data_IF_915339971155
#
_entry.id   IF_915339971155
#
_cell.length_a   1.000
_cell.length_b   1.000
_cell.length_c   1.000
_cell.angle_alpha   90.00
_cell.angle_beta   90.00
_cell.angle_gamma   90.00
#
_symmetry.space_group_name_H-M   'P 1'
#
loop_
_entity.id
_entity.type
_entity.pdbx_description
1 polymer ?
#
# COMPACT_ATOMS: atom_id res chain seq x y z
N UNK A 1 68.23 -59.47 16.06
CA UNK A 1 67.50 -59.38 14.83
C UNK A 1 65.73 -60.11 15.80
N UNK A 2 65.12 -59.32 16.50
CA UNK A 2 63.79 -59.49 15.73
C UNK A 2 63.52 -57.87 15.42
N UNK A 3 62.98 -57.78 14.16
CA UNK A 3 62.12 -56.61 13.69
C UNK A 3 60.33 -56.02 14.69
N UNK A 4 60.50 -55.36 15.05
CA UNK A 4 58.96 -54.80 15.37
C UNK A 4 57.96 -54.30 13.98
N UNK A 5 57.16 -55.22 13.85
CA UNK A 5 56.52 -54.91 13.26
C UNK A 5 54.97 -55.05 13.83
N UNK A 6 54.29 -54.20 14.00
CA UNK A 6 53.61 -53.72 14.99
C UNK A 6 52.34 -52.64 14.69
N UNK A 7 50.92 -52.47 14.58
CA UNK A 7 50.10 -51.69 14.42
C UNK A 7 50.30 -50.77 13.67
N UNK A 8 49.75 -51.07 12.44
CA UNK A 8 48.85 -50.24 11.69
C UNK A 8 47.61 -50.71 10.50
N UNK A 9 47.03 -51.88 11.16
CA UNK A 9 46.01 -52.48 10.54
C UNK A 9 44.67 -52.37 11.39
N UNK A 10 44.40 -51.84 12.30
CA UNK A 10 43.46 -51.25 13.49
C UNK A 10 42.81 -49.91 13.66
N UNK A 11 43.59 -48.96 13.20
CA UNK A 11 43.39 -47.90 12.96
C UNK A 11 42.45 -47.24 11.88
N UNK A 12 42.53 -48.07 10.68
CA UNK A 12 42.31 -47.21 9.44
C UNK A 12 41.07 -48.16 9.32
N UNK A 13 40.66 -49.15 10.04
CA UNK A 13 39.37 -49.68 9.59
C UNK A 13 37.78 -48.97 10.78
N UNK A 14 38.35 -48.51 11.84
CA UNK A 14 37.74 -47.98 12.74
C UNK A 14 37.32 -45.77 12.26
N UNK A 15 39.05 -45.77 11.67
CA UNK A 15 39.19 -44.87 11.12
C UNK A 15 37.73 -44.79 9.74
N UNK A 16 38.22 -45.19 8.71
CA UNK A 16 37.12 -45.86 7.87
C UNK A 16 35.46 -45.85 8.16
N UNK A 17 35.07 -46.40 9.29
CA UNK A 17 34.02 -47.10 9.77
C UNK A 17 33.19 -45.28 10.64
N UNK A 18 34.51 -44.80 11.07
CA UNK A 18 33.35 -43.85 11.65
C UNK A 18 33.72 -42.92 10.25
N UNK A 19 34.10 -42.69 9.12
CA UNK A 19 33.94 -41.64 8.48
C UNK A 19 32.51 -41.86 7.69
N UNK A 20 32.57 -43.34 7.53
CA UNK A 20 30.95 -44.13 6.69
C UNK A 20 29.73 -43.49 7.82
N UNK A 21 29.93 -43.87 9.16
CA UNK A 21 28.71 -43.63 9.86
C UNK A 21 28.80 -41.99 9.93
N UNK A 22 29.40 -41.17 10.20
CA UNK A 22 29.04 -39.54 9.72
C UNK A 22 28.83 -39.13 8.33
N UNK A 23 29.16 -39.42 7.47
CA UNK A 23 28.26 -39.92 5.82
C UNK A 23 27.04 -40.24 5.99
N UNK A 24 26.84 -41.42 6.60
CA UNK A 24 25.60 -41.76 6.90
C UNK A 24 24.18 -40.91 7.52
N UNK A 25 25.33 -40.50 8.79
CA UNK A 25 24.28 -39.03 9.53
C UNK A 25 24.13 -38.33 8.65
N UNK A 26 25.02 -37.66 8.09
CA UNK A 26 24.74 -36.58 7.05
C UNK A 26 23.49 -36.88 5.83
N UNK A 27 23.33 -38.40 5.55
CA UNK A 27 22.95 -38.61 4.31
C UNK A 27 21.31 -38.41 5.15
N UNK A 28 21.26 -39.33 6.20
CA UNK A 28 19.99 -39.04 7.01
C UNK A 28 19.08 -37.50 6.88
N UNK A 29 20.27 -35.95 7.18
CA UNK A 29 19.65 -35.35 7.27
C UNK A 29 19.19 -34.95 5.82
N UNK A 30 19.07 -35.43 4.26
CA UNK A 30 18.84 -35.44 2.89
C UNK A 30 17.20 -34.55 3.00
N UNK A 31 16.42 -35.79 3.71
CA UNK A 31 14.98 -35.90 3.98
C UNK A 31 14.50 -34.23 4.58
N UNK A 32 14.91 -34.03 5.67
CA UNK A 32 14.68 -33.24 6.28
C UNK A 32 14.90 -31.79 5.30
N UNK A 33 16.41 -31.91 4.84
CA UNK A 33 16.92 -30.32 4.04
C UNK A 33 15.89 -30.26 2.44
N UNK A 34 15.55 -31.19 2.63
CA UNK A 34 14.34 -31.49 1.24
C UNK A 34 12.72 -30.93 1.58
N UNK A 35 12.26 -31.12 3.01
CA UNK A 35 11.14 -31.06 3.39
C UNK A 35 10.96 -29.61 3.17
N UNK A 36 9.38 -29.17 3.04
CA UNK A 36 8.90 -27.72 2.92
C UNK A 36 7.39 -28.45 2.73
N UNK A 37 6.51 -27.42 4.04
CA UNK A 37 5.24 -27.38 4.33
C UNK A 37 4.43 -26.65 3.07
N UNK A 38 4.99 -25.91 2.04
CA UNK A 38 4.30 -24.95 1.46
C UNK A 38 5.03 -25.95 -0.37
N UNK A 39 3.99 -25.38 -1.30
CA UNK A 39 4.34 -25.88 -2.81
C UNK A 39 4.38 -24.25 -3.64
N UNK A 40 4.85 -24.45 -4.64
CA UNK A 40 4.88 -22.84 -5.12
C UNK A 40 3.24 -22.76 -6.11
N UNK A 41 2.41 -23.57 -5.96
CA UNK A 41 0.96 -23.51 -6.19
C UNK A 41 0.69 -22.89 -5.24
N UNK A 42 0.37 -22.96 -3.86
CA UNK A 42 0.01 -22.41 -2.38
C UNK A 42 0.75 -20.68 -2.78
N UNK A 43 1.97 -20.84 -2.58
CA UNK A 43 2.43 -19.46 -2.97
C UNK A 43 1.60 -18.39 -3.89
N UNK A 44 1.34 -19.05 -5.15
CA UNK A 44 0.30 -18.52 -6.22
C UNK A 44 -0.84 -18.03 -6.14
N UNK A 45 -1.94 -19.03 -5.17
CA UNK A 45 -2.82 -18.38 -4.78
C UNK A 45 -3.11 -17.44 -3.61
N UNK A 46 -1.78 -17.26 -2.62
CA UNK A 46 -1.92 -16.49 -1.98
C UNK A 46 -1.88 -15.21 -2.24
N UNK A 47 -0.69 -14.83 -3.23
CA UNK A 47 -0.62 -13.88 -4.43
C UNK A 47 -1.75 -13.41 -5.34
N UNK A 48 -2.47 -13.96 -5.83
CA UNK A 48 -3.96 -13.95 -6.60
C UNK A 48 -4.78 -13.76 -5.60
N UNK A 49 -4.75 -14.03 -4.73
CA UNK A 49 -5.78 -13.81 -3.18
C UNK A 49 -5.69 -12.27 -3.35
N UNK A 50 -3.72 -11.48 -2.97
CA UNK A 50 -3.84 -10.37 -3.04
C UNK A 50 -4.48 -9.63 -4.23
N UNK A 51 -4.03 -9.69 -5.25
CA UNK A 51 -4.04 -9.21 -6.48
C UNK A 51 -5.69 -9.02 -7.01
N UNK A 52 -6.73 -10.18 -6.49
CA UNK A 52 -8.31 -10.11 -6.87
C UNK A 52 -8.59 -9.20 -5.68
N UNK A 53 -8.41 -9.23 -4.38
CA UNK A 53 -8.59 -7.76 -3.19
C UNK A 53 -7.99 -6.74 -4.08
N UNK A 54 -6.81 -6.24 -4.20
CA UNK A 54 -6.92 -4.54 -4.76
C UNK A 54 -7.65 -4.54 -5.96
N UNK A 55 -7.49 -5.48 -6.87
CA UNK A 55 -8.30 -5.00 -8.51
C UNK A 55 -9.74 -4.58 -8.09
N UNK A 56 -10.35 -5.34 -6.41
CA UNK A 56 -11.79 -5.31 -6.44
C UNK A 56 -12.18 -3.92 -5.87
N UNK A 57 -10.97 -3.15 -5.25
CA UNK A 57 -10.73 -2.25 -4.28
C UNK A 57 -11.89 -1.49 -4.59
N UNK A 58 -12.78 -0.84 -3.57
CA UNK A 58 -14.09 -0.16 -4.24
C UNK A 58 -14.86 0.14 -5.34
N UNK A 59 -14.87 -1.46 -5.68
CA UNK A 59 -15.75 -1.75 -6.50
C UNK A 59 -16.69 -3.28 -6.13
N UNK A 60 -16.12 -3.85 -4.85
CA UNK A 60 -16.42 -4.21 -3.81
C UNK A 60 -17.13 -4.21 -2.32
N UNK A 61 -17.87 -4.29 -1.54
CA UNK A 61 -17.87 -4.01 -0.22
C UNK A 61 -16.67 -4.44 0.49
N UNK A 62 -16.22 -3.52 1.30
CA UNK A 62 -14.72 -3.39 1.95
C UNK A 62 -15.08 -4.06 3.06
N UNK A 63 -15.79 -4.69 3.67
CA UNK A 63 -15.49 -5.71 4.98
C UNK A 63 -15.50 -7.37 4.30
N UNK A 64 -16.05 -7.36 3.11
CA UNK A 64 -15.28 -9.08 2.87
C UNK A 64 -14.62 -8.90 2.03
N UNK A 65 -13.74 -7.97 1.58
CA UNK A 65 -11.98 -8.04 1.26
C UNK A 65 -11.60 -7.60 1.76
N UNK A 66 -11.59 -7.26 3.38
CA UNK A 66 -10.84 -7.22 4.54
C UNK A 66 -10.61 -8.46 4.98
N UNK A 67 -11.66 -9.12 5.20
CA UNK A 67 -11.63 -10.66 5.50
C UNK A 67 -11.02 -11.32 5.08
N UNK A 68 -10.89 -11.17 3.75
CA UNK A 68 -9.72 -12.36 2.59
C UNK A 68 -8.69 -11.69 2.53
N UNK A 69 -8.48 -10.98 2.85
CA UNK A 69 -7.05 -10.38 3.11
C UNK A 69 -6.31 -10.68 4.59
N UNK A 70 -7.04 -10.55 5.63
CA UNK A 70 -6.84 -11.45 6.86
C UNK A 70 -6.72 -12.80 6.59
N UNK A 71 -7.60 -13.51 5.78
CA UNK A 71 -7.59 -15.00 5.73
C UNK A 71 -5.93 -15.04 4.84
N UNK A 72 -5.56 -14.55 3.42
CA UNK A 72 -4.10 -14.62 3.34
C UNK A 72 -3.46 -14.48 4.42
N UNK A 73 -3.30 -13.34 5.32
CA UNK A 73 -2.71 -12.91 6.57
C UNK A 73 -2.08 -14.19 7.53
N UNK A 74 -3.22 -15.04 7.73
CA UNK A 74 -2.86 -15.63 8.77
C UNK A 74 -2.72 -17.10 8.26
N UNK A 75 -2.84 -17.20 7.08
CA UNK A 75 -2.12 -19.00 6.48
C UNK A 75 -0.87 -18.39 6.15
N UNK A 76 -0.27 -17.57 5.19
CA UNK A 76 0.76 -17.21 5.22
C UNK A 76 2.20 -17.61 6.78
N UNK A 77 1.15 -16.43 7.81
CA UNK A 77 1.92 -16.65 8.81
C UNK A 77 1.82 -18.43 9.21
N UNK A 78 0.80 -18.90 9.21
CA UNK A 78 1.02 -20.14 10.03
C UNK A 78 1.77 -21.37 9.17
N UNK A 79 1.82 -20.97 7.68
CA UNK A 79 2.93 -21.44 7.08
C UNK A 79 4.25 -20.88 7.26
N UNK A 80 4.58 -19.96 7.69
CA UNK A 80 5.89 -19.32 8.27
C UNK A 80 6.19 -20.02 9.57
N UNK A 81 5.50 -20.69 10.17
CA UNK A 81 5.52 -21.43 11.19
C UNK A 81 5.94 -22.46 11.43
N UNK A 82 5.99 -23.41 10.31
CA UNK A 82 6.56 -24.73 9.78
C UNK A 82 7.54 -25.00 9.60
N UNK A 83 8.00 -25.55 8.56
CA UNK A 83 9.29 -25.41 7.41
C UNK A 83 9.31 -25.69 6.35
N UNK A 84 9.98 -24.44 5.49
CA UNK A 84 10.27 -23.98 4.45
C UNK A 84 11.42 -24.01 3.38
N UNK A 85 11.86 -23.76 2.44
CA UNK A 85 13.02 -23.45 1.79
C UNK A 85 13.41 -21.75 2.20
N UNK A 86 14.21 -21.53 2.06
CA UNK A 86 14.79 -20.10 2.15
C UNK A 86 14.15 -19.08 1.15
N UNK A 87 13.92 -19.71 -0.23
CA UNK A 87 13.28 -18.85 -1.13
C UNK A 87 11.68 -19.02 -0.92
N UNK A 88 10.98 -19.78 -0.46
CA UNK A 88 9.71 -19.55 -0.02
C UNK A 88 9.35 -18.98 1.45
N UNK A 89 10.00 -18.74 2.41
CA UNK A 89 10.01 -18.41 3.57
C UNK A 89 10.09 -16.36 3.39
N UNK A 90 10.59 -16.19 2.15
CA UNK A 90 10.93 -14.68 1.57
C UNK A 90 9.46 -14.48 0.75
N UNK A 91 9.37 -15.66 0.02
CA UNK A 91 7.96 -15.49 -0.49
C UNK A 91 7.09 -15.06 0.49
N UNK A 92 6.30 -16.22 1.42
CA UNK A 92 5.57 -16.02 2.60
C UNK A 92 5.70 -14.43 3.80
N UNK A 93 6.87 -13.97 3.72
CA UNK A 93 7.30 -12.74 4.49
C UNK A 93 6.80 -11.34 3.62
N UNK A 94 7.48 -11.41 2.44
CA UNK A 94 6.29 -10.58 1.05
C UNK A 94 4.83 -10.60 1.40
N UNK A 95 4.28 -11.86 1.05
CA UNK A 95 2.50 -11.96 1.26
C UNK A 95 2.10 -11.20 2.32
N UNK A 96 2.58 -11.74 3.43
CA UNK A 96 2.37 -11.40 4.79
C UNK A 96 2.42 -10.02 4.85
N UNK A 97 3.73 -9.38 4.39
CA UNK A 97 3.94 -8.07 4.49
C UNK A 97 3.00 -7.37 3.83
N UNK A 98 2.33 -7.55 2.80
CA UNK A 98 1.78 -7.06 1.39
C UNK A 98 0.20 -6.96 2.10
N UNK A 99 0.17 -8.48 2.48
CA UNK A 99 -1.53 -8.51 3.33
C UNK A 99 -1.58 -7.04 4.27
N UNK A 100 -0.50 -7.17 5.02
CA UNK A 100 -0.84 -6.15 6.48
C UNK A 100 -0.20 -4.59 6.21
N UNK A 101 0.20 -4.31 4.81
CA UNK A 101 0.29 -3.31 4.33
C UNK A 101 -1.06 -2.44 3.73
N UNK A 102 -1.56 -3.67 2.80
CA UNK A 102 -3.29 -4.02 2.59
C UNK A 102 -4.57 -3.40 3.90
N UNK A 103 -4.33 -4.10 4.83
CA UNK A 103 -5.22 -4.25 5.87
C UNK A 103 -4.76 -2.99 6.71
N UNK A 104 -3.27 -2.06 6.15
CA UNK A 104 -3.61 -0.79 7.15
C UNK A 104 -4.39 0.08 6.21
N UNK A 105 -4.10 0.16 5.31
CA UNK A 105 -4.57 1.07 4.20
C UNK A 105 -6.26 0.83 4.37
N UNK A 106 -6.85 -0.28 4.42
CA UNK A 106 -8.30 -0.67 4.55
C UNK A 106 -8.53 0.12 5.58
N UNK A 107 -7.89 -0.36 6.55
CA UNK A 107 -8.25 0.20 8.35
C UNK A 107 -8.17 1.96 8.40
N UNK A 108 -7.53 2.34 7.53
CA UNK A 108 -7.22 3.65 7.29
C UNK A 108 -8.64 4.40 6.99
N UNK A 109 -8.73 3.70 5.53
CA UNK A 109 -10.44 4.34 4.50
C UNK A 109 -11.23 3.67 5.69
N UNK A 110 -11.79 3.09 6.60
CA UNK A 110 -12.95 2.58 7.76
C UNK A 110 -12.68 3.81 8.78
N UNK A 111 -11.57 4.74 8.72
CA UNK A 111 -11.62 5.74 9.85
C UNK A 111 -10.83 5.29 11.12
N UNK A 112 -10.30 4.51 11.00
CA UNK A 112 -9.35 3.78 12.07
C UNK A 112 -7.84 4.50 12.04
N UNK A 113 -7.30 5.27 11.90
CA UNK A 113 -6.42 5.48 11.61
C UNK A 113 -5.09 4.79 12.96
N UNK A 114 -5.96 5.34 14.29
CA UNK A 114 -5.28 5.26 15.54
C UNK A 114 -5.33 3.55 15.43
N UNK A 115 -5.63 2.41 15.36
CA UNK A 115 -5.21 0.64 15.20
C UNK A 115 -4.83 0.59 13.71
N UNK A 116 -4.85 1.55 12.57
CA UNK A 116 -4.06 1.14 11.54
C UNK A 116 -2.36 0.90 11.42
N UNK A 117 -2.14 1.93 12.36
CA UNK A 117 -0.18 1.88 12.96
C UNK A 117 0.21 0.42 13.42
N UNK A 118 -0.96 -0.42 13.86
CA UNK A 118 -0.22 -1.75 14.15
C UNK A 118 -0.25 -2.70 13.05
N UNK A 119 -0.83 -2.58 12.11
CA UNK A 119 -0.89 -3.44 10.78
C UNK A 119 0.40 -2.88 10.25
N UNK A 120 0.99 -1.59 10.33
CA UNK A 120 1.94 -1.48 9.26
C UNK A 120 3.25 -1.40 10.19
N UNK A 121 3.05 -1.62 11.34
CA UNK A 121 4.77 -1.89 12.13
C UNK A 121 4.67 -3.13 11.81
N UNK A 122 3.99 -4.08 11.84
CA UNK A 122 4.45 -5.40 11.47
C UNK A 122 4.69 -5.68 9.99
N UNK A 123 4.02 -4.88 9.31
CA UNK A 123 4.42 -5.17 7.73
C UNK A 123 5.86 -4.45 7.80
N UNK A 124 6.24 -3.94 8.32
CA UNK A 124 7.99 -3.17 8.33
C UNK A 124 8.56 -4.22 8.49
N UNK A 125 8.42 -5.07 9.63
CA UNK A 125 9.16 -6.03 10.26
C UNK A 125 9.28 -7.37 9.30
N UNK A 126 7.84 -7.34 8.20
CA UNK A 126 7.72 -8.78 7.86
C UNK A 126 8.75 -8.18 6.50
N UNK A 127 8.50 -7.08 5.83
CA UNK A 127 9.59 -6.45 4.67
C UNK A 127 11.09 -6.50 4.73
N UNK A 128 10.99 -6.28 5.95
CA UNK A 128 12.64 -6.40 6.16
C UNK A 128 13.22 -7.88 6.44
N UNK A 129 12.68 -8.77 6.08
CA UNK A 129 13.06 -10.48 5.25
C UNK A 129 12.36 -10.66 4.27
N UNK A 130 12.83 -9.28 3.40
CA UNK A 130 12.69 -9.55 1.92
C UNK A 130 13.66 -8.53 1.33
N UNK A 131 13.68 -8.74 0.29
CA UNK A 131 14.84 -7.92 -0.96
C UNK A 131 13.52 -7.37 -1.52
N UNK A 132 11.97 -6.78 -1.11
CA UNK A 132 11.16 -6.48 -1.77
C UNK A 132 10.95 -5.17 -1.82
N UNK A 133 11.69 -3.88 -2.24
CA UNK A 133 11.55 -2.45 -1.68
C UNK A 133 10.67 -1.70 -2.19
N UNK A 134 9.72 -2.95 -3.54
CA UNK A 134 8.35 -2.03 -3.34
C UNK A 134 7.58 -1.99 -2.29
N UNK A 135 7.64 -3.44 -1.86
CA UNK A 135 7.05 -3.80 -0.26
C UNK A 135 7.49 -2.11 0.79
N UNK A 136 8.37 -2.65 0.83
CA UNK A 136 9.21 -1.49 1.62
C UNK A 136 8.32 0.16 1.60
N UNK A 137 8.46 0.19 0.23
CA UNK A 137 7.94 1.18 -0.41
C UNK A 137 6.17 1.94 -0.05
N UNK A 138 5.58 0.78 0.05
CA UNK A 138 4.35 0.58 0.05
C UNK A 138 4.19 0.67 1.40
N UNK A 139 4.72 0.24 2.41
CA UNK A 139 4.57 0.27 3.85
C UNK A 139 4.67 1.44 4.35
N UNK A 140 5.80 2.07 3.66
CA UNK A 140 6.27 3.85 4.08
C UNK A 140 4.83 4.21 3.39
N UNK A 141 4.13 4.47 2.25
CA UNK A 141 3.32 5.09 1.61
C UNK A 141 2.02 5.53 2.76
N UNK A 142 2.32 4.00 3.25
CA UNK A 142 0.36 3.74 4.11
C UNK A 142 0.99 4.24 5.26
N UNK A 143 2.09 4.29 6.05
CA UNK A 143 2.40 4.64 6.93
C UNK A 143 2.33 6.37 6.99
N UNK A 144 2.53 7.28 6.02
CA UNK A 144 2.47 8.42 5.29
C UNK A 144 0.96 8.84 5.80
N UNK A 145 0.20 8.11 5.20
CA UNK A 145 -0.88 7.88 5.05
C UNK A 145 -1.62 7.99 6.09
N UNK A 146 -1.62 7.29 6.80
CA UNK A 146 -2.13 7.25 8.62
C UNK A 146 -1.52 8.20 9.39
N UNK A 147 -0.11 8.56 9.46
CA UNK A 147 0.01 10.32 9.82
C UNK A 147 -0.59 10.85 9.20
N UNK A 148 -0.60 11.80 8.21
CA UNK A 148 -1.42 12.80 7.87
C UNK A 148 -3.08 12.60 8.63
N UNK A 149 -3.22 11.20 7.84
CA UNK A 149 -4.67 11.29 8.53
C UNK A 149 -5.05 11.32 10.24
N UNK A 150 -4.09 11.71 10.39
CA UNK A 150 -3.73 11.89 12.78
C UNK A 150 -3.28 13.34 12.68
N UNK A 151 -3.11 14.35 11.65
CA UNK A 151 -2.58 15.24 11.45
C UNK A 151 -1.02 15.97 11.96
N UNK A 152 -0.84 14.29 12.19
CA UNK A 152 0.59 14.42 12.13
C UNK A 152 1.86 14.48 11.14
N UNK A 153 1.64 15.93 10.27
CA UNK A 153 2.28 16.11 9.12
C UNK A 153 4.07 16.19 9.31
N UNK A 154 4.41 16.10 10.28
CA UNK A 154 6.19 15.78 10.22
C UNK A 154 6.18 13.81 10.33
N UNK A 155 5.67 13.55 10.61
CA UNK A 155 6.05 12.94 10.89
C UNK A 155 5.52 11.80 9.58
N UNK A 156 4.28 12.66 9.14
CA UNK A 156 3.57 11.86 7.27
C UNK A 156 5.31 12.04 6.34
N UNK A 157 5.58 13.24 6.30
CA UNK A 157 6.69 13.84 6.06
C UNK A 157 7.98 12.69 5.78
N UNK A 158 8.00 12.53 7.23
CA UNK A 158 9.08 11.33 7.84
C UNK A 158 8.99 10.32 6.72
N UNK A 159 8.07 9.57 6.85
CA UNK A 159 7.52 8.32 6.49
C UNK A 159 8.09 8.24 4.53
N UNK A 160 7.74 9.55 4.06
CA UNK A 160 7.33 9.77 2.99
C UNK A 160 8.72 9.49 2.02
N UNK A 161 9.64 10.18 2.68
CA UNK A 161 11.00 10.53 2.69
C UNK A 161 11.73 8.68 2.91
N UNK A 162 11.63 8.51 3.73
CA UNK A 162 11.96 7.05 4.48
C UNK A 162 11.73 6.09 2.81
N UNK A 163 10.39 5.79 2.57
CA UNK A 163 9.87 5.30 1.55
C UNK A 163 10.75 5.63 0.43
N UNK A 164 11.07 6.25 -0.10
CA UNK A 164 11.91 7.33 -1.09
C UNK A 164 12.83 6.70 -1.13
N UNK A 165 13.83 6.12 -0.36
CA UNK A 165 14.94 5.75 -0.24
C UNK A 165 15.11 4.26 -0.38
N UNK A 166 13.66 3.85 -0.25
CA UNK A 166 13.43 2.02 -1.70
C UNK A 166 12.63 2.30 -2.60
N UNK A 167 11.76 3.16 -2.75
CA UNK A 167 10.84 3.35 -3.94
C UNK A 167 11.22 4.72 -4.50
N UNK A 168 11.84 5.04 -5.61
CA UNK A 168 11.86 6.73 -6.25
C UNK A 168 11.40 6.67 -7.35
N UNK A 169 10.41 5.32 -7.82
CA UNK A 169 10.45 5.18 -9.29
C UNK A 169 9.12 4.24 -9.40
N UNK A 170 7.95 4.45 -10.43
CA UNK A 170 7.09 3.78 -10.46
C UNK A 170 6.12 3.91 -9.31
N UNK A 171 4.96 3.48 -9.69
CA UNK A 171 3.57 3.89 -8.69
C UNK A 171 3.84 4.24 -6.91
N UNK A 172 4.90 3.27 -6.27
CA UNK A 172 5.37 4.08 -5.08
C UNK A 172 5.93 5.14 -4.87
N UNK A 173 7.02 5.58 -5.60
CA UNK A 173 8.00 6.36 -5.53
C UNK A 173 6.54 7.62 -6.40
N UNK A 174 5.99 7.52 -7.31
CA UNK A 174 5.05 8.50 -7.24
C UNK A 174 4.51 8.89 -6.25
N UNK A 175 3.99 8.08 -5.91
CA UNK A 175 3.04 8.27 -4.93
C UNK A 175 3.31 8.83 -3.31
N UNK A 176 4.54 8.36 -3.36
CA UNK A 176 5.26 8.86 -2.06
C UNK A 176 5.98 10.31 -2.72
N UNK A 177 6.42 11.07 -3.61
CA UNK A 177 6.61 12.03 -3.88
C UNK A 177 5.44 12.91 -3.85
N UNK A 178 4.96 12.79 -4.68
CA UNK A 178 3.23 13.55 -4.28
C UNK A 178 2.74 13.58 -2.93
N UNK A 179 3.05 12.68 -2.12
CA UNK A 179 2.37 12.83 -0.74
C UNK A 179 3.51 13.75 -0.29
N UNK A 180 4.48 13.90 -0.51
CA UNK A 180 5.72 14.92 0.07
C UNK A 180 5.32 16.00 -0.32
N UNK A 181 4.75 16.36 -1.36
CA UNK A 181 4.29 17.37 -1.90
C UNK A 181 3.93 18.20 -1.12
N UNK A 182 2.81 17.54 -0.30
CA UNK A 182 1.60 18.09 0.94
C UNK A 182 2.18 17.96 2.07
N UNK A 183 2.78 17.12 2.62
CA UNK A 183 3.00 17.27 4.08
C UNK A 183 3.80 18.37 4.44
N UNK A 184 5.06 18.49 3.95
CA UNK A 184 5.84 19.81 4.14
C UNK A 184 4.97 21.60 4.18
N UNK A 185 3.88 21.27 2.90
CA UNK A 185 3.18 22.58 3.01
C UNK A 185 2.07 22.75 3.99
N UNK A 186 1.97 21.89 4.77
CA UNK A 186 1.07 21.42 5.99
C UNK A 186 1.61 21.95 7.38
N UNK A 187 2.97 22.13 7.22
CA UNK A 187 3.96 22.19 8.29
C UNK A 187 4.94 23.87 8.05
N UNK A 188 4.30 24.53 6.83
CA UNK A 188 5.03 25.87 6.29
C UNK A 188 6.12 25.81 5.94
N UNK A 189 6.35 24.68 5.34
CA UNK A 189 7.70 23.93 4.49
C UNK A 189 7.39 24.18 3.44
N UNK A 190 7.20 25.30 2.38
CA UNK A 190 6.73 25.64 1.34
C UNK A 190 8.01 25.40 0.34
N UNK A 191 8.94 25.93 0.19
CA UNK A 191 10.04 25.12 -0.43
C UNK A 191 10.47 23.87 -0.74
N UNK A 192 10.09 23.52 0.18
CA UNK A 192 10.08 21.75 0.28
C UNK A 192 8.75 20.93 -0.94
N UNK A 193 7.64 21.43 -0.19
CA UNK A 193 6.62 21.35 -0.94
C UNK A 193 6.56 21.53 -2.37
N UNK A 194 7.38 22.51 -2.84
CA UNK A 194 7.72 22.83 -4.39
C UNK A 194 9.05 21.74 -4.72
N UNK A 195 9.69 21.47 -3.97
CA UNK A 195 10.60 20.53 -4.66
C UNK A 195 10.23 19.55 -4.85
N UNK A 196 9.40 18.68 -3.96
CA UNK A 196 9.01 17.16 -3.79
C UNK A 196 8.46 17.49 -5.23
N UNK A 197 6.97 18.65 -5.84
CA UNK A 197 6.36 18.38 -6.88
C UNK A 197 7.13 18.35 -8.01
N UNK A 198 7.93 19.33 -8.25
CA UNK A 198 9.11 19.46 -9.10
C UNK A 198 9.92 17.38 -9.13
N UNK A 199 10.29 16.84 -7.69
CA UNK A 199 10.53 15.44 -8.03
C UNK A 199 9.52 14.72 -8.53
N UNK A 200 8.25 14.62 -8.39
CA UNK A 200 7.09 14.10 -8.56
C UNK A 200 6.88 14.04 -9.73
N UNK A 201 6.92 14.90 -10.58
CA UNK A 201 6.70 15.58 -11.92
C UNK A 201 7.84 14.46 -12.79
N UNK A 202 9.18 14.81 -12.49
CA UNK A 202 9.99 13.76 -12.83
C UNK A 202 9.84 12.32 -12.77
N UNK A 203 8.96 11.92 -11.78
CA UNK A 203 9.05 10.55 -11.67
C UNK A 203 7.90 10.08 -13.00
N UNK A 204 6.98 11.29 -12.60
CA UNK A 204 5.89 11.24 -13.55
C UNK A 204 6.61 11.02 -14.91
N UNK A 205 7.06 11.95 -15.78
CA UNK A 205 7.81 12.00 -16.97
C UNK A 205 8.27 10.68 -17.43
N UNK A 206 8.82 9.92 -16.53
CA UNK A 206 9.82 8.75 -16.88
C UNK A 206 8.25 7.58 -16.77
N UNK A 207 7.28 7.78 -16.14
CA UNK A 207 6.02 6.63 -16.18
C UNK A 207 5.50 6.58 -17.50
N UNK A 208 5.68 7.88 -18.48
CA UNK A 208 5.04 7.98 -19.62
C UNK A 208 5.90 7.36 -20.65
N UNK A 209 7.31 7.03 -20.60
CA UNK A 209 7.78 6.27 -21.49
C UNK A 209 8.17 4.97 -20.99
N UNK A 210 8.05 4.61 -19.86
CA UNK A 210 7.87 3.54 -19.30
C UNK A 210 7.10 3.41 -18.04
N UNK A 211 5.92 2.85 -18.57
CA UNK A 211 4.35 2.39 -17.87
C UNK A 211 5.03 1.41 -16.10
N UNK A 212 4.41 1.74 -15.17
CA UNK A 212 4.84 0.86 -13.95
C UNK A 212 4.72 -0.81 -13.93
N UNK A 213 5.12 -1.60 -13.91
CA UNK A 213 4.53 -2.82 -13.95
C UNK A 213 4.52 -3.54 -12.07
N UNK A 214 3.50 -2.70 -11.84
CA UNK A 214 2.75 -2.80 -10.66
C UNK A 214 2.40 -4.22 -9.88
N UNK A 215 2.83 -5.05 -9.16
CA UNK A 215 2.55 -6.21 -8.52
C UNK A 215 0.79 -6.17 -8.03
N UNK A 216 0.60 -4.92 -7.38
CA UNK A 216 -0.67 -5.33 -7.08
C UNK A 216 -1.82 -3.32 -7.83
N UNK A 217 -2.99 -4.14 -7.95
CA UNK A 217 -3.63 -2.68 -8.23
C UNK A 217 -4.22 -1.69 -7.61
N UNK A 218 -5.23 -1.06 -7.25
CA UNK A 218 -5.97 -0.26 -6.71
C UNK A 218 -5.40 0.45 -5.61
N UNK A 219 -4.88 0.34 -4.39
CA UNK A 219 -4.80 1.03 -3.47
C UNK A 219 -3.29 1.40 -3.61
N UNK A 220 -3.54 0.09 -3.88
CA UNK A 220 -0.91 -0.29 -4.06
C UNK A 220 -0.79 0.00 -5.35
N UNK A 221 -1.57 1.46 -6.04
CA UNK A 221 -0.80 0.92 -7.40
C UNK A 221 -1.11 2.84 -7.56
N UNK A 222 -0.22 3.78 -8.25
CA UNK A 222 -0.59 5.25 -8.42
C UNK A 222 -0.17 5.88 -9.97
N UNK A 223 -1.15 5.86 -10.71
CA UNK A 223 -1.37 6.61 -11.99
C UNK A 223 -1.07 7.68 -11.85
N UNK A 224 -0.99 8.48 -12.92
CA UNK A 224 -0.35 10.44 -13.09
C UNK A 224 -1.60 10.67 -12.86
N UNK A 225 -3.00 10.14 -13.31
CA UNK A 225 -4.06 10.41 -13.09
C UNK A 225 -4.49 10.78 -11.34
N UNK A 226 -4.08 10.02 -10.80
CA UNK A 226 -3.85 9.69 -9.60
C UNK A 226 -3.27 10.58 -8.61
N UNK A 227 -1.94 10.69 -9.01
CA UNK A 227 -0.78 11.68 -8.98
C UNK A 227 -1.43 13.42 -8.63
N UNK A 228 -2.37 14.04 -10.32
CA UNK A 228 -2.40 15.14 -10.22
C UNK A 228 -3.51 15.28 -9.02
N UNK A 229 -4.31 14.65 -8.31
CA UNK A 229 -4.77 14.62 -7.60
C UNK A 229 -3.83 15.20 -5.77
N UNK A 230 -3.29 14.55 -5.54
CA UNK A 230 -2.16 14.94 -4.73
C UNK A 230 -1.71 16.12 -4.57
N UNK A 231 -1.01 16.80 -6.18
CA UNK A 231 -0.52 18.09 -6.97
C UNK A 231 -1.48 19.23 -6.22
N UNK A 232 -3.02 18.84 -7.04
CA UNK A 232 -3.92 19.72 -6.45
C UNK A 232 -4.02 20.16 -5.29
N UNK A 233 -3.87 19.47 -4.30
CA UNK A 233 -3.72 19.17 -3.04
C UNK A 233 -2.73 20.10 -2.29
N UNK A 234 -1.92 19.78 -3.13
CA UNK A 234 -0.51 20.27 -2.64
C UNK A 234 -0.72 21.75 -2.94
N UNK A 235 -1.36 21.76 -3.67
CA UNK A 235 -1.53 23.45 -4.33
C UNK A 235 -2.19 24.22 -3.46
N UNK A 236 -3.58 23.14 -3.14
CA UNK A 236 -4.70 24.28 -2.18
C UNK A 236 -3.57 24.87 -0.99
N UNK A 237 -2.81 23.74 -0.57
CA UNK A 237 -2.32 23.84 0.92
C UNK A 237 -0.86 25.03 0.94
N UNK A 238 -0.56 25.49 -0.49
CA UNK A 238 0.60 26.43 -0.47
C UNK A 238 -0.32 27.69 -0.93
N UNK A 239 -1.86 27.78 -0.77
CA UNK A 239 -2.68 28.98 -1.56
C UNK A 239 -2.39 29.04 -2.85
N UNK A 240 -2.92 28.29 -3.66
CA UNK A 240 -2.69 28.01 -5.10
C UNK A 240 -3.71 27.66 -5.29
N UNK A 241 -4.90 28.33 -5.17
CA UNK A 241 -6.38 28.04 -5.82
C UNK A 241 -6.54 27.62 -7.26
N UNK A 242 -6.16 28.26 -7.87
CA UNK A 242 -5.98 28.34 -9.33
C UNK A 242 -5.13 27.27 -9.96
N UNK A 243 -4.16 26.87 -9.44
CA UNK A 243 -3.51 25.76 -9.74
C UNK A 243 -3.39 24.63 -9.57
N UNK A 244 -4.38 24.74 -8.15
CA UNK A 244 -5.00 23.68 -7.52
C UNK A 244 -6.10 23.08 -8.52
N UNK A 245 -7.00 24.30 -9.56
CA UNK A 245 -8.01 23.45 -10.60
C UNK A 245 -7.71 23.40 -11.42
N UNK A 246 -6.40 23.47 -12.20
CA UNK A 246 -5.62 23.39 -13.24
C UNK A 246 -5.19 22.28 -13.02
N UNK A 247 -4.28 21.41 -11.81
CA UNK A 247 -3.95 19.91 -12.07
C UNK A 247 -4.85 19.00 -12.28
N UNK A 248 -6.33 19.42 -11.10
CA UNK A 248 -7.18 18.47 -11.25
C UNK A 248 -8.00 18.63 -12.22
N UNK A 249 -8.46 19.75 -13.12
CA UNK A 249 -8.84 19.59 -14.96
C UNK A 249 -7.85 18.77 -15.35
N UNK A 250 -6.72 18.95 -15.44
CA UNK A 250 -5.50 18.15 -16.12
C UNK A 250 -5.85 16.30 -16.01
N UNK A 251 -5.82 15.58 -14.74
CA UNK A 251 -5.77 14.67 -14.11
C UNK A 251 -6.98 13.90 -14.53
N UNK A 252 -8.51 14.86 -14.42
CA UNK A 252 -9.99 14.63 -14.92
C UNK A 252 -9.96 14.28 -16.46
N UNK A 253 -9.35 15.02 -16.89
CA UNK A 253 -8.77 14.71 -18.73
C UNK A 253 -8.54 13.63 -18.92
N UNK A 254 -7.26 13.46 -18.53
CA UNK A 254 -6.27 12.54 -18.24
C UNK A 254 -7.30 10.77 -17.75
N UNK A 255 -7.79 11.05 -16.58
CA UNK A 255 -9.01 9.75 -16.57
C UNK A 255 -10.03 9.84 -17.29
N UNK A 256 -10.73 10.61 -18.35
CA UNK A 256 -11.71 10.78 -19.49
C UNK A 256 -11.08 10.15 -20.75
N UNK A 257 -9.75 10.13 -21.05
CA UNK A 257 -9.15 9.92 -21.98
C UNK A 257 -9.15 8.25 -22.10
N UNK A 258 -8.99 7.38 -20.73
CA UNK A 258 -8.82 5.97 -20.39
C UNK A 258 -10.31 5.69 -20.83
N UNK A 259 -10.53 4.09 -21.30
CA UNK A 259 -11.44 3.58 -21.23
C UNK A 259 -12.55 3.00 -19.99
N UNK A 260 -13.86 3.14 -20.08
CA UNK A 260 -14.45 2.78 -18.31
C UNK A 260 -13.51 1.81 -17.84
N UNK A 261 -13.55 0.53 -18.25
CA UNK A 261 -12.85 -0.27 -17.46
C UNK A 261 -11.75 -0.40 -16.98
N UNK A 262 -10.77 0.70 -17.45
CA UNK A 262 -9.63 1.00 -17.11
C UNK A 262 -9.51 2.36 -15.87
N UNK A 263 -10.85 2.63 -15.66
CA UNK A 263 -10.61 4.15 -15.01
C UNK A 263 -11.24 3.53 -13.36
N UNK A 264 -10.34 4.31 -12.55
CA UNK A 264 -9.74 4.16 -10.87
C UNK A 264 -11.06 5.21 -10.38
N UNK A 265 -12.07 4.77 -10.15
CA UNK A 265 -13.43 5.90 -10.11
C UNK A 265 -13.18 6.55 -8.63
N UNK A 266 -12.66 5.99 -7.66
CA UNK A 266 -12.01 6.13 -5.91
C UNK A 266 -11.61 7.32 -6.64
N UNK A 267 -10.02 6.91 -7.34
CA UNK A 267 -9.14 8.03 -7.73
C UNK A 267 -9.57 9.52 -8.43
N UNK A 268 -11.09 9.15 -9.39
CA UNK A 268 -11.28 10.16 -10.14
C UNK A 268 -12.10 10.75 -9.21
N UNK A 269 -13.03 10.33 -8.18
CA UNK A 269 -13.86 11.40 -7.18
C UNK A 269 -12.82 11.92 -6.22
N UNK A 270 -11.34 11.23 -6.17
CA UNK A 270 -10.82 12.33 -5.29
C UNK A 270 -10.16 13.61 -5.86
N UNK A 271 -10.13 13.47 -7.04
CA UNK A 271 -9.34 14.76 -7.76
C UNK A 271 -10.67 15.94 -8.38
N UNK A 272 -11.97 15.16 -8.26
CA UNK A 272 -13.02 16.01 -8.56
C UNK A 272 -13.22 16.52 -7.09
N UNK A 273 -13.10 16.20 -6.09
CA UNK A 273 -13.06 16.85 -4.86
C UNK A 273 -12.49 17.94 -4.51
N UNK A 274 -10.97 17.75 -4.53
CA UNK A 274 -9.86 18.60 -4.58
C UNK A 274 -10.13 19.88 -5.67
N UNK A 275 -10.99 19.56 -7.06
CA UNK A 275 -10.97 20.68 -7.77
C UNK A 275 -12.51 21.29 -7.02
N UNK A 276 -13.38 20.87 -6.58
CA UNK A 276 -14.50 21.62 -5.65
C UNK A 276 -14.01 22.31 -4.82
N UNK A 277 -12.72 22.00 -3.63
CA UNK A 277 -12.02 22.94 -3.11
C UNK A 277 -11.56 24.06 -3.59
N UNK A 278 -11.08 24.12 -4.66
CA UNK A 278 -10.20 24.91 -5.53
C UNK A 278 -11.02 26.08 -5.61
N UNK A 279 -12.28 25.64 -6.81
CA UNK A 279 -13.39 26.85 -6.51
C UNK A 279 -14.29 27.36 -5.59
N UNK A 280 -14.20 26.97 -4.45
CA UNK A 280 -14.73 27.52 -2.97
C UNK A 280 -13.41 28.08 -2.76
N UNK A 281 -12.14 28.11 -2.77
CA UNK A 281 -10.89 28.92 -2.12
C UNK A 281 -11.06 30.06 -3.50
N UNK A 282 -11.62 29.79 -4.51
CA UNK A 282 -11.66 31.05 -5.74
C UNK A 282 -12.89 32.00 -5.11
N UNK A 283 -13.81 31.25 -4.37
CA UNK A 283 -14.95 31.95 -4.40
C UNK A 283 -16.31 31.64 -5.50
N UNK A 284 -15.69 30.92 -6.09
CA UNK A 284 -16.78 30.21 -7.40
C UNK A 284 -17.36 29.52 -6.55
N UNK A 285 -18.77 30.09 -5.99
CA UNK A 285 -19.65 28.58 -4.92
C UNK A 285 -20.59 28.30 -5.96
N UNK A 286 -21.00 28.43 -7.54
CA UNK A 286 -21.93 27.93 -8.01
C UNK A 286 -21.36 27.16 -8.72
N UNK A 287 -19.76 27.24 -9.40
CA UNK A 287 -18.99 25.71 -10.00
C UNK A 287 -18.77 24.97 -9.15
N UNK A 288 -18.35 25.69 -7.72
CA UNK A 288 -18.44 24.23 -7.21
C UNK A 288 -19.66 23.67 -6.68
N UNK A 289 -20.65 24.32 -6.37
CA UNK A 289 -21.82 23.51 -5.78
C UNK A 289 -22.68 22.49 -7.40
N UNK A 290 -22.44 23.04 -8.50
CA UNK A 290 -22.54 22.18 -9.80
C UNK A 290 -21.65 20.85 -9.58
N UNK A 291 -20.31 21.26 -9.53
CA UNK A 291 -19.54 19.95 -9.23
C UNK A 291 -19.59 19.20 -8.30
N UNK A 292 -20.22 19.44 -7.34
CA UNK A 292 -20.62 18.42 -6.32
C UNK A 292 -21.88 17.75 -6.39
N UNK A 293 -22.96 18.69 -7.28
CA UNK A 293 -24.09 17.57 -7.69
C UNK A 293 -23.78 16.25 -8.55
N UNK A 294 -22.79 17.12 -9.44
CA UNK A 294 -21.91 15.61 -10.56
C UNK A 294 -21.82 14.42 -9.25
N UNK A 295 -20.72 14.38 -8.56
CA UNK A 295 -20.15 13.70 -7.86
C UNK A 295 -21.12 12.89 -6.90
N UNK A 296 -22.28 13.44 -6.34
CA UNK A 296 -23.30 13.24 -5.63
C UNK A 296 -23.93 11.89 -6.45
N UNK A 297 -24.43 12.27 -7.56
CA UNK A 297 -25.13 11.50 -8.47
C UNK A 297 -24.33 10.69 -9.14
N UNK A 298 -22.97 10.76 -9.67
CA UNK A 298 -22.28 9.43 -9.88
C UNK A 298 -22.00 8.66 -8.43
N UNK A 299 -21.73 8.95 -7.55
CA UNK A 299 -21.68 7.91 -6.41
C UNK A 299 -22.86 7.07 -5.78
N UNK A 300 -22.76 5.81 -6.20
CA UNK A 300 -24.03 4.77 -6.06
C UNK A 300 -24.45 5.04 -4.61
N UNK A 301 -25.56 5.66 -4.56
CA UNK A 301 -26.26 5.76 -3.30
C UNK A 301 -26.12 3.94 -2.87
N UNK A 302 -25.94 3.92 -1.22
CA UNK A 302 -26.09 2.28 -0.68
C UNK A 302 -27.54 1.48 -1.52
N UNK A 303 -26.99 0.41 -2.36
CA UNK A 303 -28.02 -0.08 -1.94
C UNK A 303 -28.75 -0.56 -1.42
N UNK A 304 -30.06 0.06 -1.28
CA UNK A 304 -30.81 0.20 -0.04
C UNK A 304 -31.07 -1.54 -0.05
N UNK A 305 -30.94 -2.15 0.99
CA UNK A 305 -31.33 -3.84 1.17
C UNK A 305 -32.58 -3.98 0.78
N UNK A 306 -32.69 -4.90 -0.58
CA UNK A 306 -34.51 -5.09 -0.76
C UNK A 306 -34.91 -5.57 -0.10
N UNK A 307 -36.27 -4.74 0.49
CA UNK A 307 -37.39 -5.27 0.76
C UNK A 307 -37.50 -7.11 1.21
N UNK A 308 -37.22 -7.59 2.14
CA UNK A 308 -37.83 -8.39 3.01
C UNK A 308 -37.45 -8.45 4.21
N UNK A 309 -37.82 -8.71 5.37
CA UNK A 309 -38.10 -9.32 6.93
C UNK A 309 -37.36 -8.02 8.13
N UNK A 310 -38.31 -8.09 8.20
CA UNK A 310 -38.44 -7.06 10.10
C UNK A 310 -37.85 -7.75 10.50
N UNK A 311 -36.31 -7.58 11.34
CA UNK A 311 -36.02 -7.66 12.48
C UNK A 311 -34.83 -7.42 12.86
N UNK A 312 -34.34 -6.24 12.70
CA UNK A 312 -33.08 -6.26 13.56
C UNK A 312 -32.62 -4.71 13.78
N UNK A 313 -33.96 -3.96 14.87
CA UNK A 313 -33.47 -2.92 15.47
C UNK A 313 -32.56 -3.12 16.57
N UNK A 314 -30.91 -2.53 16.05
CA UNK A 314 -29.84 -2.33 17.09
C UNK A 314 -28.73 -2.39 15.95
N UNK A 315 -28.13 -1.05 16.16
CA UNK A 315 -26.83 -1.58 16.14
C UNK A 315 -26.64 -0.80 13.63
N UNK A 316 -27.38 0.67 14.23
CA UNK A 316 -26.94 1.20 12.89
C UNK A 316 -25.15 0.98 12.80
N UNK A 317 -24.44 0.29 11.56
CA UNK A 317 -22.82 0.15 11.29
C UNK A 317 -22.48 1.84 11.06
N UNK A 318 -21.04 2.33 11.54
CA UNK A 318 -21.04 3.47 11.50
C UNK A 318 -20.66 3.72 9.85
N UNK A 319 -20.99 5.07 9.32
CA UNK A 319 -21.42 5.16 7.87
C UNK A 319 -20.18 5.59 7.28
N UNK A 320 -20.21 4.27 6.46
CA UNK A 320 -18.76 4.26 5.77
C UNK A 320 -18.92 5.75 4.94
N UNK A 321 -18.47 6.68 5.24
CA UNK A 321 -17.61 7.87 4.51
C UNK A 321 -16.64 7.45 4.32
N UNK A 322 -16.89 7.65 2.69
CA UNK A 322 -15.55 7.57 1.73
C UNK A 322 -14.49 8.42 1.88
N UNK A 323 -13.40 8.23 2.28
CA UNK A 323 -12.17 9.40 2.76
C UNK A 323 -11.78 10.10 2.45
N UNK A 324 -11.90 10.08 0.75
CA UNK A 324 -11.58 10.63 -0.27
C UNK A 324 -11.96 11.97 0.23
N UNK A 325 -13.29 12.46 1.11
CA UNK A 325 -13.73 13.74 1.34
C UNK A 325 -13.63 14.39 2.82
N UNK A 326 -12.09 13.71 3.13
CA UNK A 326 -11.94 14.19 5.08
C UNK A 326 -9.89 14.80 4.33
N UNK A 327 -9.35 14.41 3.39
CA UNK A 327 -8.22 15.23 3.71
C UNK A 327 -8.53 16.73 3.02
N UNK A 328 -7.66 17.22 4.11
CA UNK A 328 -7.96 18.73 3.97
C UNK A 328 -8.41 19.60 5.07
N UNK A 329 -8.50 18.69 6.53
CA UNK A 329 -8.77 19.64 7.52
C UNK A 329 -8.52 21.26 7.64
N UNK A 330 -8.87 21.84 6.33
CA UNK A 330 -8.85 23.34 6.66
C UNK A 330 -9.64 23.95 7.75
N UNK A 331 -8.60 24.11 9.11
CA UNK A 331 -9.86 25.57 9.48
C UNK A 331 -9.44 27.08 8.68
N UNK A 332 -10.48 27.33 7.96
CA UNK A 332 -10.53 28.43 7.89
C UNK A 332 -10.26 29.61 8.43
N UNK A 333 -9.05 30.42 8.77
CA UNK A 333 -8.87 31.32 9.81
C UNK A 333 -10.11 32.87 9.29
N UNK A 334 -11.08 32.61 10.15
CA UNK A 334 -11.78 33.87 9.76
C UNK A 334 -10.92 35.05 10.19
N UNK A 335 -10.47 35.71 9.20
CA UNK A 335 -10.30 37.19 9.15
C UNK A 335 -11.52 37.90 9.66
N UNK A 336 -11.07 38.55 11.16
CA UNK A 336 -12.02 39.56 11.66
C UNK A 336 -11.98 41.33 10.51
N UNK A 337 -12.34 41.47 10.34
CA UNK A 337 -12.54 42.72 10.14
C UNK A 337 -13.47 43.57 11.30
#
# INVERSE_FOLDING_TARGET
MPTTESSRAGEGGGESDFLLANADESGALLAWAEASNVGPLTLEDLRDNLRRVTHQYLKSPTLPLFRRVVETRDRAIELLQGRQRPHQSTALYAIAGWSMTLLGWITTDLGRPDIAGRHLRTAWALAENTDDNELRGWVRAAQNTVAACQGNYTAAAEAAAAGLAYADQGSAGLLLASARAIDPAQIGRASESAAALHTAGQIADRMVDEPPSDQYAGPLSCSIERAGGYWADAALVNGQAQQCVEFAAEALARFRANPPALRNLGSERMVQTQQIKGYVALGDFDVAVTALREVVAATPGRASCGSADSACRGDRPPRQRQWYLRVGGHRIARNRH
#
